data_IF_599446472981
#
_entry.id   IF_599446472981
#
_cell.length_a   1.000
_cell.length_b   1.000
_cell.length_c   1.000
_cell.angle_alpha   90.00
_cell.angle_beta   90.00
_cell.angle_gamma   90.00
#
_symmetry.space_group_name_H-M   'P 1'
#
loop_
_entity.id
_entity.type
_entity.pdbx_description
1 polymer ?
#
# COMPACT_ATOMS: atom_id res chain seq x y z
N UNK A 1 3.98 -6.14 8.92
CA UNK A 1 3.39 -7.40 9.62
C UNK A 1 2.41 -7.51 9.69
N UNK A 2 1.41 -8.15 9.01
CA UNK A 2 -0.26 -7.93 9.08
C UNK A 2 -0.60 -9.29 10.04
N UNK A 3 -1.45 -9.07 10.52
CA UNK A 3 -2.04 -9.97 11.41
C UNK A 3 -3.93 -9.31 12.03
N UNK A 4 -4.42 -10.44 11.98
CA UNK A 4 -5.71 -10.72 12.24
C UNK A 4 -5.76 -11.45 13.54
N UNK A 5 -6.50 -10.75 14.43
CA UNK A 5 -6.75 -11.10 15.80
C UNK A 5 -8.36 -11.34 15.99
N UNK A 6 -8.56 -12.29 16.17
CA UNK A 6 -10.61 -12.79 16.23
C UNK A 6 -10.87 -12.87 17.75
N UNK A 7 -10.76 -12.15 17.99
CA UNK A 7 -11.60 -11.69 19.55
C UNK A 7 -12.30 -10.26 19.39
N UNK A 8 -13.62 -10.20 20.21
CA UNK A 8 -13.71 -8.93 20.53
C UNK A 8 -13.52 -8.06 21.47
N UNK A 9 -12.60 -6.70 21.15
CA UNK A 9 -12.23 -5.65 21.72
C UNK A 9 -12.83 -4.37 21.95
N UNK A 10 -12.61 -3.75 22.38
CA UNK A 10 -12.66 -1.98 22.39
C UNK A 10 -11.56 -1.70 21.81
N UNK A 11 -11.53 -0.34 21.26
CA UNK A 11 -10.47 0.11 20.39
C UNK A 11 -8.98 -0.08 20.60
N UNK A 12 -9.09 0.91 22.23
CA UNK A 12 -7.61 0.93 22.44
C UNK A 12 -7.43 -0.33 23.22
N UNK A 13 -7.89 -1.04 23.39
CA UNK A 13 -7.57 -2.97 23.80
C UNK A 13 -6.68 -3.26 21.85
N UNK A 14 -7.65 -3.28 21.32
CA UNK A 14 -6.97 -4.01 20.15
C UNK A 14 -5.58 -3.40 19.16
N UNK A 15 -5.33 -1.67 19.98
CA UNK A 15 -4.56 -0.81 19.36
C UNK A 15 -2.99 -1.34 20.37
N UNK A 16 -3.23 -1.58 21.80
CA UNK A 16 -1.78 -2.34 22.77
C UNK A 16 -1.91 -3.45 22.45
N UNK A 17 -2.62 -4.15 21.85
CA UNK A 17 -1.81 -5.88 21.33
C UNK A 17 -1.66 -5.73 20.21
N UNK A 18 -1.73 -4.76 19.28
CA UNK A 18 -1.31 -4.45 17.75
C UNK A 18 0.81 -3.73 17.96
N UNK A 19 0.65 -3.16 19.17
CA UNK A 19 1.61 -2.32 19.80
C UNK A 19 2.42 -3.67 19.88
N UNK A 20 2.11 -4.39 20.81
CA UNK A 20 2.95 -5.47 21.69
C UNK A 20 3.82 -6.25 20.22
N UNK A 21 2.67 -6.86 19.99
CA UNK A 21 3.11 -7.43 18.88
C UNK A 21 4.10 -7.11 17.59
N UNK A 22 4.20 -5.93 17.22
CA UNK A 22 4.82 -4.83 16.67
C UNK A 22 6.14 -4.59 17.13
N UNK A 23 6.03 -4.58 18.48
CA UNK A 23 7.77 -4.18 19.43
C UNK A 23 8.64 -5.34 19.52
N UNK A 24 7.75 -6.37 20.08
CA UNK A 24 8.08 -7.73 20.12
C UNK A 24 8.90 -8.46 18.31
N UNK A 25 8.21 -8.31 17.58
CA UNK A 25 8.39 -8.48 16.18
C UNK A 25 10.18 -7.62 16.22
N UNK A 26 9.59 -5.99 16.24
CA UNK A 26 11.30 -5.71 16.20
C UNK A 26 12.55 -6.06 17.01
N UNK A 27 11.91 -6.45 18.07
CA UNK A 27 13.49 -6.97 18.98
C UNK A 27 13.74 -8.40 18.61
N UNK A 28 12.72 -9.13 17.83
CA UNK A 28 13.28 -10.87 17.51
C UNK A 28 13.96 -10.11 16.27
N UNK A 29 13.74 -9.11 15.42
CA UNK A 29 14.79 -8.59 14.22
C UNK A 29 15.99 -7.73 14.49
N UNK A 30 16.25 -7.78 16.12
CA UNK A 30 17.00 -7.11 16.96
C UNK A 30 17.21 -5.48 16.05
N UNK A 31 15.97 -4.80 15.88
CA UNK A 31 16.06 -3.42 15.54
C UNK A 31 16.53 -2.86 16.78
N UNK A 32 17.27 -2.06 16.70
CA UNK A 32 18.40 -0.45 17.46
C UNK A 32 17.29 0.72 17.91
N UNK A 33 16.95 0.99 16.88
CA UNK A 33 16.13 2.50 16.63
C UNK A 33 14.58 2.03 15.87
N UNK A 34 14.00 2.62 16.53
CA UNK A 34 12.55 2.43 15.83
C UNK A 34 11.47 3.80 15.75
N UNK A 35 11.17 3.83 14.43
CA UNK A 35 10.10 5.05 14.89
C UNK A 35 8.82 4.48 14.37
N UNK A 36 7.70 4.85 15.62
CA UNK A 36 6.39 4.06 14.98
C UNK A 36 5.44 5.22 15.08
N UNK A 37 4.72 4.85 13.71
CA UNK A 37 3.83 5.68 12.87
C UNK A 37 2.30 5.10 13.64
N UNK A 38 1.48 6.07 14.40
CA UNK A 38 0.18 6.15 14.61
C UNK A 38 -0.59 6.70 14.98
N UNK A 39 -1.93 6.67 14.27
CA UNK A 39 -2.87 7.45 13.86
C UNK A 39 -3.99 7.97 15.57
N UNK A 40 -3.69 7.50 16.40
CA UNK A 40 -4.47 7.83 17.82
C UNK A 40 -3.40 8.70 18.51
N UNK A 41 -3.35 9.63 18.80
CA UNK A 41 -3.40 10.60 19.57
C UNK A 41 -2.91 10.07 21.38
N UNK A 42 -4.60 9.01 21.54
CA UNK A 42 -4.42 8.61 23.04
C UNK A 42 -3.38 7.68 23.12
N UNK A 43 -3.02 7.16 22.41
CA UNK A 43 -2.22 5.75 22.83
C UNK A 43 -0.61 6.44 23.01
N UNK A 44 -0.54 7.25 21.79
CA UNK A 44 0.82 8.10 21.53
C UNK A 44 1.05 9.11 23.13
N UNK A 45 -0.16 9.60 23.67
CA UNK A 45 0.03 10.29 24.94
C UNK A 45 0.05 9.10 25.95
N UNK A 46 -0.59 8.23 25.91
CA UNK A 46 -0.16 7.34 26.92
C UNK A 46 1.05 6.52 26.73
N UNK A 47 1.33 5.94 26.01
CA UNK A 47 2.90 5.35 26.21
C UNK A 47 4.05 6.18 26.41
N UNK A 48 4.04 7.95 26.18
CA UNK A 48 5.18 8.59 26.49
C UNK A 48 5.04 8.91 27.58
N UNK A 49 4.02 8.05 28.83
CA UNK A 49 4.12 8.33 30.25
C UNK A 49 3.13 9.71 30.83
N UNK A 50 2.50 10.43 29.36
CA UNK A 50 2.00 11.98 29.88
C UNK A 50 0.47 11.64 29.98
N UNK A 51 0.00 10.85 29.69
CA UNK A 51 -1.52 10.62 29.99
C UNK A 51 -1.97 9.30 31.17
N UNK A 52 -2.18 9.04 32.14
CA UNK A 52 -2.63 8.07 32.58
C UNK A 52 -4.02 7.35 32.80
N UNK A 53 -4.19 6.27 32.58
CA UNK A 53 -5.74 5.79 32.86
C UNK A 53 -5.96 4.88 33.89
N UNK A 54 -7.09 5.09 34.52
CA UNK A 54 -7.56 4.69 35.53
C UNK A 54 -7.90 3.14 35.40
N UNK A 55 -7.76 2.42 34.13
CA UNK A 55 -8.28 1.50 34.10
C UNK A 55 -6.83 0.26 34.13
N UNK A 56 -7.38 -0.61 36.01
CA UNK A 56 -6.31 -1.43 36.00
C UNK A 56 -5.90 -2.27 34.82
N UNK A 57 -6.68 -2.86 33.99
CA UNK A 57 -6.39 -3.49 32.32
C UNK A 57 -5.03 -2.92 31.87
N UNK A 58 -5.88 -1.92 31.49
CA UNK A 58 -4.72 -0.65 30.72
C UNK A 58 -3.81 -0.49 31.15
N UNK A 59 -3.17 -0.35 32.54
CA UNK A 59 -1.92 -0.43 33.12
C UNK A 59 -1.21 -1.73 33.10
N UNK A 60 -1.45 -2.78 33.25
CA UNK A 60 -1.07 -3.93 32.94
C UNK A 60 -0.05 -4.17 31.17
N UNK A 61 -0.95 -3.33 30.51
CA UNK A 61 -0.48 -3.11 28.88
C UNK A 61 -0.01 -2.03 28.77
N UNK A 62 0.09 -0.81 29.70
CA UNK A 62 1.58 -0.04 29.34
C UNK A 62 2.58 -0.58 30.51
N UNK A 63 2.45 -1.16 31.25
CA UNK A 63 4.06 -1.31 32.20
C UNK A 63 4.46 -2.78 31.32
N UNK A 64 4.09 -3.45 30.42
CA UNK A 64 4.61 -4.18 29.52
C UNK A 64 5.07 -3.41 28.56
N UNK A 65 4.51 -2.63 27.68
CA UNK A 65 4.71 -2.39 26.69
C UNK A 65 6.27 -0.80 27.07
N UNK A 66 5.93 -0.17 28.16
CA UNK A 66 7.21 0.22 28.41
C UNK A 66 8.68 -0.68 28.62
N UNK A 67 8.08 -2.04 29.64
CA UNK A 67 9.20 -2.92 29.50
C UNK A 67 10.20 -3.19 28.08
N UNK A 68 8.62 -3.44 27.23
CA UNK A 68 9.21 -3.69 25.34
C UNK A 68 10.20 -2.31 25.02
N UNK A 69 9.41 -1.24 25.69
CA UNK A 69 10.55 -0.06 24.50
C UNK A 69 11.61 0.42 25.44
N UNK A 70 12.40 -0.24 26.55
CA UNK A 70 13.45 -1.00 27.06
C UNK A 70 14.88 -1.34 26.34
N UNK A 71 14.26 -1.95 25.09
CA UNK A 71 15.04 -3.37 24.45
C UNK A 71 15.15 -1.93 23.65
N UNK A 72 14.98 -1.13 23.01
CA UNK A 72 15.76 -0.20 21.74
C UNK A 72 16.99 0.91 22.33
N UNK A 73 17.63 1.62 21.63
CA UNK A 73 18.52 2.19 22.03
C UNK A 73 17.78 3.78 21.47
N UNK A 74 16.60 3.44 20.72
CA UNK A 74 15.90 4.73 20.15
C UNK A 74 14.87 4.80 19.89
N UNK A 75 13.70 5.17 20.34
CA UNK A 75 12.34 4.70 20.31
C UNK A 75 11.51 6.02 19.80
N UNK A 76 10.85 6.69 19.02
CA UNK A 76 10.79 7.67 18.93
C UNK A 76 8.78 7.46 17.53
N UNK A 77 7.99 8.44 18.22
CA UNK A 77 6.52 8.06 18.54
C UNK A 77 6.13 9.50 17.02
N UNK A 78 5.31 9.50 15.90
CA UNK A 78 5.36 10.05 14.54
C UNK A 78 3.76 9.61 15.14
N UNK A 79 2.85 10.74 15.57
CA UNK A 79 1.18 10.57 14.70
C UNK A 79 1.49 11.18 13.52
N UNK A 80 0.39 10.42 12.78
CA UNK A 80 0.51 10.38 11.25
C UNK A 80 -1.33 10.40 10.92
N UNK A 81 -1.68 11.17 10.75
CA UNK A 81 -3.18 12.12 10.40
C UNK A 81 -3.88 11.14 9.07
N UNK A 82 -4.64 9.71 9.88
CA UNK A 82 -5.13 9.24 8.70
C UNK A 82 -5.23 9.08 7.19
N UNK A 83 -5.60 10.21 6.65
CA UNK A 83 -5.65 10.84 5.61
C UNK A 83 -4.28 10.74 4.76
N UNK A 84 -2.88 10.63 5.32
CA UNK A 84 -1.57 9.80 5.74
C UNK A 84 -1.08 8.83 5.49
N UNK A 85 -2.37 8.07 5.84
CA UNK A 85 -1.95 6.53 6.74
C UNK A 85 -2.99 5.23 5.32
N UNK A 86 -2.68 5.81 3.84
CA UNK A 86 -3.17 4.77 3.13
C UNK A 86 -2.66 3.24 3.02
N UNK A 87 -0.97 3.02 3.71
CA UNK A 87 -1.20 1.55 3.65
C UNK A 87 -1.38 1.38 4.47
N UNK A 88 -1.84 2.00 5.73
CA UNK A 88 -2.48 1.08 7.00
C UNK A 88 -3.97 0.58 6.48
N UNK A 89 -4.54 1.61 5.77
CA UNK A 89 -5.81 1.52 5.71
C UNK A 89 -5.96 0.61 4.48
N UNK A 90 -5.20 0.33 3.43
CA UNK A 90 -4.97 -0.67 2.50
C UNK A 90 -4.38 -1.85 3.44
N UNK A 91 -3.98 -2.20 4.19
CA UNK A 91 -3.36 -3.47 5.14
C UNK A 91 -4.82 -3.86 5.51
N UNK A 92 -5.58 -3.05 6.41
CA UNK A 92 -6.71 -3.28 7.59
C UNK A 92 -7.87 -3.38 5.85
N UNK A 93 -7.77 -2.95 5.23
CA UNK A 93 -8.73 -3.53 3.95
C UNK A 93 -8.52 -5.22 3.57
N UNK A 94 -7.43 -5.34 3.42
CA UNK A 94 -6.71 -6.49 3.06
C UNK A 94 -7.32 -7.46 3.72
N UNK A 95 -6.62 -6.94 4.95
CA UNK A 95 -7.28 -7.79 6.34
C UNK A 95 -8.55 -8.59 6.69
N UNK A 96 -9.15 -7.75 6.13
CA UNK A 96 -10.95 -7.93 6.14
C UNK A 96 -11.42 -8.39 5.29
N UNK A 97 -10.57 -8.43 4.00
CA UNK A 97 -11.07 -9.48 3.03
C UNK A 97 -10.47 -11.02 3.08
N UNK A 98 -9.89 -10.99 4.08
CA UNK A 98 -9.34 -12.31 4.72
C UNK A 98 -9.66 -13.61 5.47
N UNK A 99 -10.29 -14.57 4.88
CA UNK A 99 -10.43 -15.30 6.13
C UNK A 99 -9.42 -16.32 6.44
N UNK A 100 -8.91 -15.82 7.27
CA UNK A 100 -7.87 -16.85 8.09
C UNK A 100 -8.51 -18.03 8.24
N UNK A 101 -8.61 -19.27 8.14
CA UNK A 101 -8.70 -20.61 9.17
C UNK A 101 -7.34 -21.06 9.54
N UNK A 102 -7.61 -21.33 10.33
CA UNK A 102 -6.21 -21.84 11.58
C UNK A 102 -5.37 -23.30 10.52
N UNK A 103 -5.63 -23.54 9.49
CA UNK A 103 -5.02 -24.31 8.36
C UNK A 103 -4.23 -23.52 7.53
N UNK A 104 -4.14 -22.37 7.00
CA UNK A 104 -4.23 -21.50 6.48
C UNK A 104 -2.86 -20.54 7.07
N UNK A 105 -1.21 -21.27 6.61
CA UNK A 105 -0.17 -20.81 7.12
C UNK A 105 0.18 -19.70 6.17
N UNK A 106 -0.14 -18.36 6.23
CA UNK A 106 -0.09 -16.98 5.03
C UNK A 106 1.53 -16.80 5.44
N UNK A 107 2.38 -16.75 4.47
CA UNK A 107 3.62 -16.44 4.59
C UNK A 107 3.89 -15.10 5.08
N UNK A 108 4.60 -14.80 5.84
CA UNK A 108 4.90 -13.08 6.20
C UNK A 108 4.99 -12.39 5.29
N UNK A 109 4.04 -11.32 4.80
CA UNK A 109 4.00 -10.43 3.75
C UNK A 109 5.48 -9.42 3.47
N UNK A 110 6.70 -10.20 2.95
CA UNK A 110 7.47 -9.59 2.78
C UNK A 110 8.12 -7.84 1.80
N UNK A 111 8.10 -7.02 2.51
CA UNK A 111 7.97 -5.53 2.31
C UNK A 111 9.51 -5.63 1.67
N UNK A 112 10.10 -4.86 0.93
CA UNK A 112 11.44 -5.00 0.35
C UNK A 112 11.02 -3.11 -0.21
N UNK A 113 12.01 -2.75 0.91
CA UNK A 113 11.98 -1.20 0.61
C UNK A 113 13.46 -1.07 -0.98
N UNK A 114 12.11 -0.40 -1.99
CA UNK A 114 12.90 -0.06 -3.04
C UNK A 114 13.50 1.07 -3.01
N UNK A 115 14.68 0.78 -3.59
CA UNK A 115 16.09 1.87 -2.84
C UNK A 115 15.90 3.20 -3.76
N UNK A 116 14.88 3.51 -4.79
CA UNK A 116 14.80 4.24 -5.77
C UNK A 116 12.87 4.27 -5.58
N UNK A 117 13.21 5.72 -6.14
CA UNK A 117 11.53 6.59 -6.52
C UNK A 117 10.71 5.47 -7.06
N UNK A 118 9.32 4.96 -6.73
CA UNK A 118 8.60 4.45 -7.88
C UNK A 118 8.48 3.91 -9.40
N UNK A 119 9.02 5.45 -9.81
CA UNK A 119 9.27 6.03 -11.36
C UNK A 119 10.27 4.95 -11.42
N UNK A 120 11.18 4.81 -11.20
CA UNK A 120 11.98 4.60 -11.43
C UNK A 120 12.63 2.84 -11.79
N UNK A 121 11.52 2.09 -11.51
CA UNK A 121 10.80 0.98 -11.60
C UNK A 121 10.20 0.49 -12.68
N UNK A 122 10.00 2.26 -13.12
CA UNK A 122 9.55 1.66 -14.80
C UNK A 122 10.64 0.76 -15.27
N UNK A 123 9.89 -0.62 -15.46
CA UNK A 123 10.30 -1.60 -16.11
C UNK A 123 10.90 -1.23 -17.81
N UNK A 124 12.52 -1.13 -17.76
CA UNK A 124 12.61 -0.93 -19.07
C UNK A 124 12.42 -2.22 -19.90
N UNK A 125 10.91 -2.17 -19.71
CA UNK A 125 10.22 -3.48 -21.21
C UNK A 125 11.02 -2.35 -22.18
N UNK A 126 12.48 -3.16 -22.68
CA UNK A 126 12.40 -3.68 -24.09
C UNK A 126 11.30 -4.23 -24.87
N UNK A 127 10.14 -3.47 -24.78
CA UNK A 127 9.32 -4.29 -25.82
C UNK A 127 9.18 -3.06 -27.08
N UNK A 128 9.25 -3.63 -28.24
CA UNK A 128 9.22 -3.58 -29.37
C UNK A 128 8.19 -2.52 -29.74
N UNK A 129 6.44 -3.10 -28.69
CA UNK A 129 5.74 -2.48 -29.08
C UNK A 129 5.41 -1.17 -27.68
N UNK A 130 4.39 -0.51 -28.32
CA UNK A 130 3.92 0.57 -27.41
C UNK A 130 3.42 0.40 -26.25
N UNK A 131 3.36 0.99 -24.56
CA UNK A 131 2.75 0.44 -23.54
C UNK A 131 1.23 0.46 -23.58
N UNK A 132 0.39 0.98 -24.91
CA UNK A 132 -0.59 0.90 -24.83
C UNK A 132 -1.16 -0.15 -25.72
N UNK A 133 -0.36 -0.47 -26.59
CA UNK A 133 -0.73 -1.88 -27.34
C UNK A 133 -1.91 -2.70 -27.21
N UNK A 134 -1.72 -2.95 -25.74
CA UNK A 134 -2.80 -4.22 -24.85
C UNK A 134 -4.19 -3.55 -25.13
N UNK A 135 -4.50 -2.43 -24.72
CA UNK A 135 -5.38 -1.65 -24.69
C UNK A 135 -5.93 -1.45 -26.01
N UNK A 136 -4.86 -1.07 -26.93
CA UNK A 136 -5.53 -0.47 -28.33
C UNK A 136 -5.96 -2.18 -28.99
N UNK A 137 -5.11 -3.21 -29.05
CA UNK A 137 -5.58 -4.34 -29.36
C UNK A 137 -7.27 -4.59 -28.82
N UNK A 138 -7.35 -4.79 -27.16
CA UNK A 138 -8.64 -4.84 -26.73
C UNK A 138 -9.45 -4.13 -27.27
N UNK A 139 -9.52 -3.17 -27.38
CA UNK A 139 -10.56 -2.29 -27.63
C UNK A 139 -11.16 -2.27 -29.45
N UNK A 140 -9.96 -2.88 -30.06
CA UNK A 140 -10.57 -3.34 -31.74
C UNK A 140 -11.59 -4.32 -31.88
N UNK A 141 -10.47 -5.30 -31.23
CA UNK A 141 -11.01 -7.19 -30.94
C UNK A 141 -11.97 -7.53 -29.94
N UNK A 142 -11.89 -6.88 -28.73
CA UNK A 142 -12.57 -6.98 -27.40
C UNK A 142 -11.63 -8.70 -27.05
N UNK A 143 -10.81 -9.12 -27.31
CA UNK A 143 -10.17 -10.11 -27.15
C UNK A 143 -8.96 -9.93 -26.14
N UNK A 144 -8.60 -10.61 -24.94
CA UNK A 144 -7.33 -10.35 -23.95
C UNK A 144 -6.40 -10.95 -24.73
N UNK A 145 -5.22 -10.59 -24.17
CA UNK A 145 -4.18 -11.17 -24.76
C UNK A 145 -3.76 -12.72 -23.85
N UNK A 146 -3.36 -13.45 -24.79
CA UNK A 146 -3.48 -15.46 -24.54
C UNK A 146 -2.82 -15.38 -23.56
N UNK A 147 -2.26 -14.33 -22.69
CA UNK A 147 -0.96 -15.11 -21.25
C UNK A 147 -1.83 -14.31 -20.46
N UNK A 148 -3.17 -13.33 -20.52
CA UNK A 148 -3.50 -12.77 -19.34
C UNK A 148 -4.30 -13.34 -18.32
N UNK A 149 -4.46 -13.22 -17.22
CA UNK A 149 -4.98 -14.13 -16.10
C UNK A 149 -6.27 -13.35 -15.50
N UNK A 150 -6.72 -13.52 -15.02
CA UNK A 150 -8.44 -13.44 -14.59
C UNK A 150 -8.13 -11.79 -14.16
N UNK A 151 -6.99 -11.79 -12.89
CA UNK A 151 -6.77 -10.37 -12.54
C UNK A 151 -6.04 -9.58 -13.93
N UNK A 152 -5.31 -9.93 -14.59
CA UNK A 152 -5.13 -8.96 -15.78
C UNK A 152 -5.98 -8.39 -16.35
N UNK A 153 -7.41 -9.26 -16.84
CA UNK A 153 -8.41 -9.24 -17.44
C UNK A 153 -9.39 -8.12 -17.24
N UNK A 154 -9.57 -8.45 -15.75
CA UNK A 154 -10.36 -7.17 -14.91
C UNK A 154 -9.31 -5.93 -15.28
N UNK A 155 -8.25 -6.17 -14.84
CA UNK A 155 -7.38 -4.30 -14.62
C UNK A 155 -7.49 -3.87 -16.10
N UNK A 156 -7.02 -4.88 -17.61
CA UNK A 156 -7.07 -4.58 -18.89
C UNK A 156 -8.69 -3.79 -18.95
N UNK A 157 -9.76 -4.21 -18.91
CA UNK A 157 -11.19 -3.91 -18.88
C UNK A 157 -11.17 -2.63 -18.27
N UNK A 158 -11.03 -2.39 -16.92
CA UNK A 158 -11.23 -0.84 -16.24
C UNK A 158 -9.52 0.16 -16.85
N UNK A 159 -8.72 -0.01 -17.56
CA UNK A 159 -8.01 0.43 -17.81
C UNK A 159 -8.81 1.11 -19.10
N UNK A 160 -9.16 0.42 -20.30
CA UNK A 160 -9.95 0.65 -21.73
C UNK A 160 -10.97 1.12 -21.35
N UNK A 161 -11.62 1.47 -20.03
CA UNK A 161 -12.81 2.15 -19.71
C UNK A 161 -12.71 3.85 -19.78
N UNK A 162 -11.07 4.17 -19.60
CA UNK A 162 -10.59 5.37 -19.70
C UNK A 162 -10.03 5.88 -20.99
N UNK A 163 -10.35 4.65 -21.97
CA UNK A 163 -9.49 5.23 -23.21
C UNK A 163 -10.48 4.99 -24.48
N UNK A 164 -10.29 5.52 -25.52
CA UNK A 164 -11.21 5.85 -26.61
C UNK A 164 -10.44 5.64 -27.79
N UNK A 165 -10.60 4.74 -28.88
CA UNK A 165 -10.01 4.18 -30.41
C UNK A 165 -10.81 5.16 -31.38
N UNK A 166 -9.88 6.03 -31.98
CA UNK A 166 -10.72 6.47 -33.13
C UNK A 166 -9.84 6.24 -34.59
N UNK A 167 -10.28 5.40 -35.26
CA UNK A 167 -9.42 4.93 -35.84
C UNK A 167 -7.97 4.14 -35.94
N UNK A 168 -6.72 4.39 -36.09
CA UNK A 168 -5.98 4.35 -35.82
C UNK A 168 -5.02 4.97 -34.44
N UNK A 169 -6.13 6.07 -34.01
CA UNK A 169 -5.34 6.59 -32.71
C UNK A 169 -5.94 6.49 -31.75
N UNK A 170 -5.05 6.01 -30.88
CA UNK A 170 -5.84 5.91 -29.03
C UNK A 170 -6.12 7.81 -28.39
N UNK A 171 -6.74 7.38 -27.56
CA UNK A 171 -6.81 8.97 -27.05
C UNK A 171 -7.46 8.02 -25.36
N UNK A 172 -6.84 9.07 -24.27
CA UNK A 172 -6.90 8.78 -23.00
C UNK A 172 -8.08 10.20 -22.62
N UNK A 173 -9.11 9.31 -22.01
CA UNK A 173 -9.84 10.45 -21.78
C UNK A 173 -9.61 11.10 -19.93
N UNK A 174 -9.44 12.00 -19.63
CA UNK A 174 -8.62 13.07 -18.71
C UNK A 174 -10.11 13.25 -17.78
N UNK A 175 -9.74 13.89 -16.33
CA UNK A 175 -10.86 14.07 -15.76
C UNK A 175 -11.56 15.12 -16.01
N UNK A 176 -11.71 15.97 -16.50
CA UNK A 176 -12.00 17.37 -17.54
C UNK A 176 -12.82 17.21 -18.69
N UNK A 177 -12.82 15.32 -19.11
CA UNK A 177 -13.15 14.83 -20.34
C UNK A 177 -12.33 15.85 -21.71
N UNK A 178 -11.04 16.21 -21.03
CA UNK A 178 -10.32 16.40 -22.91
C UNK A 178 -9.78 14.93 -23.13
N UNK A 179 -9.49 15.12 -24.54
CA UNK A 179 -9.00 13.57 -24.88
C UNK A 179 -7.93 14.07 -25.21
N UNK A 180 -6.61 13.40 -24.51
CA UNK A 180 -5.44 12.92 -24.61
C UNK A 180 -4.66 12.21 -25.99
N UNK A 181 -4.15 12.37 -26.78
CA UNK A 181 -3.50 11.46 -27.38
C UNK A 181 -2.66 10.72 -27.31
N UNK A 182 -2.72 9.43 -27.07
CA UNK A 182 -0.74 8.41 -26.63
C UNK A 182 -0.65 8.36 -27.74
N UNK A 183 0.81 8.68 -27.93
CA UNK A 183 2.05 8.55 -28.72
C UNK A 183 3.02 7.48 -27.60
N UNK A 184 3.82 6.90 -28.90
CA UNK A 184 5.33 6.04 -28.12
C UNK A 184 6.00 7.15 -28.26
N UNK A 185 7.26 6.36 -28.29
CA UNK A 185 8.60 7.25 -27.64
C UNK A 185 8.99 7.84 -28.97
N UNK A 186 8.80 7.27 -30.23
CA UNK A 186 9.04 7.90 -31.04
C UNK A 186 8.02 8.57 -31.86
N UNK A 187 7.00 8.70 -31.55
CA UNK A 187 6.02 9.92 -32.19
C UNK A 187 5.99 10.97 -30.95
N UNK A 188 6.42 10.86 -29.64
CA UNK A 188 6.89 11.60 -29.13
C UNK A 188 7.49 12.69 -29.02
N UNK A 189 8.73 12.20 -29.41
CA UNK A 189 9.98 12.81 -29.85
C UNK A 189 10.02 13.65 -31.26
N UNK A 190 9.10 13.09 -32.51
CA UNK A 190 8.67 13.86 -33.56
C UNK A 190 7.46 15.10 -33.07
N UNK A 191 6.76 14.95 -32.43
CA UNK A 191 5.73 15.69 -32.08
C UNK A 191 6.37 16.58 -31.69
N UNK A 192 7.43 16.07 -30.53
CA UNK A 192 8.65 17.87 -29.81
C UNK A 192 8.89 18.65 -31.04
N UNK A 193 9.55 18.01 -31.64
CA UNK A 193 10.75 18.42 -32.68
C UNK A 193 9.31 19.40 -33.74
N UNK A 194 8.69 19.04 -34.30
CA UNK A 194 7.61 20.08 -35.28
C UNK A 194 7.04 21.45 -34.69
N UNK A 195 7.27 21.47 -33.16
CA UNK A 195 6.80 22.53 -31.97
C UNK A 195 7.90 23.47 -32.31
N UNK A 196 9.17 22.91 -32.34
CA UNK A 196 9.86 24.00 -32.37
C UNK A 196 10.18 24.74 -33.63
#
# INVERSE_FOLDING_TARGET
MLLKVDFPYTNNVAECEAWIIGLQAAIDFKVKELEVFDDSILTIFQMLGQWKTNDAKLVLYHEYLEELAENFEKISFTNTPRIKNQFEDALVTLASMVSITKENLIEPVKIEIAKGPAHCDAIEVNDEQPWYEDIKHFLRTSQYPTFANRCDRKILWRLAAHYFLSGEVLYRRSFDATLLRCADEIEAQRLMGEIH
#
